data_IF_159296859217
#
_entry.id   IF_159296859217
#
_cell.length_a   1.000
_cell.length_b   1.000
_cell.length_c   1.000
_cell.angle_alpha   90.00
_cell.angle_beta   90.00
_cell.angle_gamma   90.00
#
_symmetry.space_group_name_H-M   'P 1'
#
loop_
_entity.id
_entity.type
_entity.pdbx_description
1 polymer ?
#
# COMPACT_ATOMS: atom_id res chain seq x y z
N UNK A 1 8.27 16.77 8.18
CA UNK A 1 7.38 15.17 7.30
C UNK A 1 7.34 13.72 8.76
N UNK A 2 6.59 12.98 8.27
CA UNK A 2 6.24 12.26 9.58
C UNK A 2 6.99 10.64 8.88
N UNK A 3 7.41 10.07 9.81
CA UNK A 3 8.44 9.09 10.17
C UNK A 3 7.87 7.93 9.04
N UNK A 4 8.61 7.09 8.24
CA UNK A 4 8.11 6.33 6.95
C UNK A 4 7.39 5.25 7.56
N UNK A 5 6.71 5.03 7.34
CA UNK A 5 5.44 3.60 7.95
C UNK A 5 4.59 3.49 6.93
N UNK A 6 3.56 2.47 7.15
CA UNK A 6 2.44 1.92 6.25
C UNK A 6 1.30 3.00 6.43
N UNK A 7 1.28 3.30 7.86
CA UNK A 7 0.08 3.75 8.40
C UNK A 7 0.12 5.33 7.57
N UNK A 8 1.78 5.93 7.58
CA UNK A 8 1.68 7.40 6.79
C UNK A 8 1.43 7.09 5.59
N UNK A 9 1.81 6.41 5.05
CA UNK A 9 1.71 5.81 3.55
C UNK A 9 0.39 5.69 3.22
N UNK A 10 -0.86 5.21 4.25
CA UNK A 10 -2.13 4.62 3.64
C UNK A 10 -2.07 6.24 3.62
N UNK A 11 -2.04 7.25 4.79
CA UNK A 11 -3.08 8.35 5.03
C UNK A 11 -2.43 9.19 4.14
N UNK A 12 -1.29 9.18 3.11
CA UNK A 12 -0.42 9.92 2.09
C UNK A 12 -1.46 9.83 0.40
N UNK A 13 -1.73 8.39 0.64
CA UNK A 13 -2.71 7.83 -0.67
C UNK A 13 -4.00 8.15 -0.07
N UNK A 14 -5.19 8.02 0.97
CA UNK A 14 -6.23 8.77 0.54
C UNK A 14 -6.07 10.48 0.48
N UNK A 15 -4.89 11.06 1.17
CA UNK A 15 -5.04 12.50 1.02
C UNK A 15 -4.86 12.83 -0.14
N UNK A 16 -3.91 12.06 -1.11
CA UNK A 16 -4.07 11.96 -3.05
C UNK A 16 -5.41 11.79 -3.36
N UNK A 17 -6.18 10.58 -3.33
CA UNK A 17 -7.43 10.77 -3.82
C UNK A 17 -8.84 11.62 -3.15
N UNK A 18 -8.78 12.21 -1.92
CA UNK A 18 -9.23 13.27 -1.59
C UNK A 18 -9.34 14.57 -2.27
N UNK A 19 -7.89 14.62 -2.49
CA UNK A 19 -7.66 16.25 -3.16
C UNK A 19 -7.76 16.00 -4.92
N UNK A 20 -7.80 14.85 -5.56
CA UNK A 20 -8.23 14.26 -6.62
C UNK A 20 -9.89 14.48 -6.51
N UNK A 21 -10.47 14.33 -5.66
CA UNK A 21 -12.21 14.07 -5.87
C UNK A 21 -12.32 15.67 -5.70
N UNK A 22 -11.71 16.73 -4.64
CA UNK A 22 -11.79 17.83 -5.02
C UNK A 22 -11.38 19.10 -5.71
N UNK A 23 -10.80 18.46 -7.09
CA UNK A 23 -10.27 18.91 -7.84
C UNK A 23 -9.27 19.91 -7.50
N UNK A 24 -8.57 20.02 -5.90
CA UNK A 24 -7.83 21.10 -5.83
C UNK A 24 -5.63 20.21 -6.33
N UNK A 25 -5.34 21.50 -6.90
CA UNK A 25 -4.36 21.05 -7.49
C UNK A 25 -3.08 21.07 -6.80
N UNK A 26 -3.19 21.50 -5.39
CA UNK A 26 -2.00 22.29 -4.70
C UNK A 26 -2.25 20.75 -3.56
N UNK A 27 -3.14 20.65 -3.22
CA UNK A 27 -3.38 19.62 -2.15
C UNK A 27 -2.64 18.03 -2.86
N UNK A 28 -3.28 18.07 -4.03
CA UNK A 28 -2.82 16.62 -4.80
C UNK A 28 -1.11 16.81 -4.89
N UNK A 29 -0.57 18.12 -5.51
CA UNK A 29 0.72 17.60 -5.81
C UNK A 29 1.46 17.58 -4.28
N UNK A 30 1.33 18.22 -3.14
CA UNK A 30 2.05 17.74 -1.76
C UNK A 30 1.52 16.58 -1.67
N UNK A 31 0.27 15.83 -1.89
CA UNK A 31 0.18 14.51 -1.66
C UNK A 31 0.94 13.83 -1.81
N UNK A 32 1.01 14.17 -3.64
CA UNK A 32 2.11 13.29 -4.45
C UNK A 32 3.46 12.92 -4.13
N UNK A 33 4.24 14.53 -3.28
CA UNK A 33 5.26 13.92 -2.68
C UNK A 33 5.35 13.25 -1.66
N UNK A 34 4.50 13.98 -0.87
CA UNK A 34 4.06 12.49 0.20
C UNK A 34 4.18 11.23 0.04
N UNK A 35 3.46 10.42 -0.77
CA UNK A 35 3.29 9.53 -1.48
C UNK A 35 4.74 8.84 -2.00
N UNK A 36 5.33 9.81 -2.76
CA UNK A 36 6.78 9.48 -3.69
C UNK A 36 8.01 9.09 -2.01
N UNK A 37 7.89 10.09 -0.88
CA UNK A 37 8.55 10.33 0.43
C UNK A 37 8.45 9.33 1.08
N UNK A 38 7.05 8.54 1.14
CA UNK A 38 6.55 7.16 1.86
C UNK A 38 7.29 5.54 1.06
N UNK A 39 7.69 5.89 -0.09
CA UNK A 39 8.08 5.20 -1.32
C UNK A 39 9.10 4.11 0.21
N UNK A 40 9.51 2.77 -0.18
CA UNK A 40 8.65 1.95 -1.04
C UNK A 40 7.39 1.32 0.25
N UNK A 41 6.71 1.73 0.72
CA UNK A 41 5.56 1.64 1.66
C UNK A 41 3.84 1.51 0.73
N UNK A 42 4.44 2.51 0.08
CA UNK A 42 3.33 3.49 -0.92
C UNK A 42 2.77 1.66 -1.90
N UNK A 43 4.20 1.74 -2.32
CA UNK A 43 4.05 0.55 -3.83
C UNK A 43 3.63 -0.70 -2.98
N UNK A 44 4.10 -1.21 -1.69
CA UNK A 44 3.57 -2.49 -1.18
C UNK A 44 2.13 -2.15 -0.81
N UNK A 45 1.06 -0.82 -0.28
CA UNK A 45 -0.09 -0.75 -0.20
C UNK A 45 -0.66 -0.72 -1.91
N UNK A 46 0.01 -0.46 -2.84
CA UNK A 46 -0.89 -0.41 -4.00
C UNK A 46 -0.91 -2.05 -4.55
N UNK A 47 0.43 -3.07 -4.41
CA UNK A 47 0.19 -4.26 -4.66
C UNK A 47 -0.71 -5.29 -3.79
N UNK A 48 -0.84 -4.73 -2.64
CA UNK A 48 -1.94 -5.31 -1.76
C UNK A 48 -3.46 -5.08 -2.29
N UNK A 49 -3.47 -3.98 -2.83
CA UNK A 49 -4.94 -3.52 -3.52
C UNK A 49 -4.78 -3.76 -4.79
N UNK A 50 -3.86 -4.44 -5.64
CA UNK A 50 -3.83 -4.84 -6.57
C UNK A 50 -4.66 -6.38 -6.82
N UNK A 51 -5.73 -6.61 -7.09
CA UNK A 51 -6.33 -8.14 -6.94
C UNK A 51 -7.10 -8.19 -5.40
N UNK A 52 -7.26 -7.51 -5.03
CA UNK A 52 -8.31 -7.01 -3.69
C UNK A 52 -9.86 -7.90 -3.88
N UNK A 53 -9.93 -8.56 -3.39
CA UNK A 53 -11.18 -9.28 -3.09
C UNK A 53 -11.76 -8.77 -2.66
N UNK A 54 -11.82 -8.40 -1.13
CA UNK A 54 -12.45 -7.75 0.14
C UNK A 54 -12.83 -6.54 0.23
N UNK A 55 -13.25 -6.23 -1.32
CA UNK A 55 -13.61 -4.85 -1.36
C UNK A 55 -13.34 -4.16 -0.43
N UNK A 56 -11.62 -4.24 0.34
CA UNK A 56 -10.55 -3.45 1.11
C UNK A 56 -10.52 -1.93 0.14
N UNK A 57 -10.95 -0.60 0.47
CA UNK A 57 -10.71 0.64 -0.12
C UNK A 57 -9.19 0.79 0.38
N UNK A 58 -8.97 1.91 0.33
CA UNK A 58 -8.13 3.46 0.72
C UNK A 58 -8.23 3.67 2.06
N UNK A 59 -9.87 3.89 2.26
CA UNK A 59 -10.67 4.39 3.11
C UNK A 59 -10.71 3.40 4.28
N UNK A 60 -10.50 2.21 4.11
CA UNK A 60 -10.79 0.96 5.07
C UNK A 60 -9.68 -0.09 5.30
N UNK A 61 -8.43 0.32 4.51
CA UNK A 61 -7.25 -0.35 4.25
C UNK A 61 -6.67 -0.22 5.62
N UNK A 62 -6.38 -1.46 5.86
CA UNK A 62 -5.22 -1.21 7.50
C UNK A 62 -3.61 -1.56 7.20
N UNK A 63 -2.79 -1.17 8.23
CA UNK A 63 -1.28 -1.50 7.92
C UNK A 63 -1.54 -2.61 8.08
N UNK A 64 -2.02 -3.39 9.06
CA UNK A 64 -2.31 -5.18 9.48
C UNK A 64 -2.73 -5.81 8.19
N UNK A 65 -3.45 -5.42 7.60
CA UNK A 65 -4.29 -5.94 6.72
C UNK A 65 -3.05 -6.08 5.20
N UNK A 66 -2.27 -4.98 4.98
CA UNK A 66 -1.51 -4.97 3.93
C UNK A 66 -0.15 -5.58 4.60
N UNK A 67 0.25 -5.88 5.25
CA UNK A 67 1.14 -6.77 5.65
C UNK A 67 0.66 -8.26 5.31
N UNK A 68 -0.63 -8.84 6.04
CA UNK A 68 -0.87 -9.93 5.47
C UNK A 68 -1.04 -10.14 4.75
N UNK A 69 -1.91 -9.25 3.47
CA UNK A 69 -1.42 -9.91 1.79
C UNK A 69 -0.46 -9.92 1.33
N UNK A 70 0.75 -8.73 1.84
CA UNK A 70 2.10 -8.93 1.03
C UNK A 70 2.44 -10.24 1.50
N UNK A 71 2.23 -10.65 2.71
CA UNK A 71 2.92 -12.16 3.39
C UNK A 71 1.94 -13.26 2.29
N UNK A 72 1.00 -13.08 2.58
CA UNK A 72 0.00 -14.23 1.49
C UNK A 72 0.44 -13.69 -0.24
N UNK A 73 0.82 -12.90 -0.90
CA UNK A 73 1.88 -12.74 -2.09
C UNK A 73 3.20 -12.83 -2.26
N UNK A 74 3.82 -13.00 -1.30
CA UNK A 74 5.28 -14.02 -1.39
C UNK A 74 4.85 -15.22 -0.65
N UNK A 75 4.57 -16.14 -1.79
CA UNK A 75 4.93 -17.62 -1.48
C UNK A 75 6.46 -17.86 -0.86
N UNK A 76 6.50 -17.95 0.61
CA UNK A 76 7.74 -18.51 1.03
C UNK A 76 7.42 -19.61 0.61
N UNK A 77 7.49 -20.17 -0.39
CA UNK A 77 7.28 -21.19 -1.16
C UNK A 77 9.12 -21.78 -0.94
N UNK A 78 9.72 -21.58 -0.25
CA UNK A 78 10.02 -23.08 0.24
C UNK A 78 9.93 -24.26 -0.69
N UNK A 79 10.23 -24.41 -1.66
CA UNK A 79 10.70 -25.33 -2.68
C UNK A 79 11.45 -26.39 -1.52
N UNK A 80 11.21 -27.27 -0.59
CA UNK A 80 11.92 -28.06 -0.68
C UNK A 80 11.79 -29.23 -1.37
N UNK A 81 12.83 -28.87 -2.41
CA UNK A 81 13.33 -30.06 -3.18
C UNK A 81 13.46 -31.24 -2.93
N UNK A 82 12.65 -32.02 -1.77
CA UNK A 82 12.54 -33.17 -1.75
C UNK A 82 11.63 -34.34 -2.80
N UNK A 83 13.06 -33.97 -3.98
CA UNK A 83 12.80 -35.17 -4.77
C UNK A 83 13.63 -36.46 -4.54
N UNK A 84 13.20 -37.15 -4.21
CA UNK A 84 14.12 -38.56 -3.81
C UNK A 84 13.97 -39.71 -5.34
N UNK A 85 14.38 -40.46 -5.39
CA UNK A 85 14.95 -41.19 -6.70
C UNK A 85 15.93 -41.03 -7.53
#
# INVERSE_FOLDING_TARGET
>A
MAAKNLTNAIAALRTQVRARHRADKNALAQATVEVRYQTPFTLQVQQALIGNTENKTLNNVTPTWVKSRIKACTPSDNVTLSRSE
#
